data_IF_846217007648
#
_entry.id   IF_846217007648
#
_cell.length_a   1.000
_cell.length_b   1.000
_cell.length_c   1.000
_cell.angle_alpha   90.00
_cell.angle_beta   90.00
_cell.angle_gamma   90.00
#
_symmetry.space_group_name_H-M   'P 1'
#
loop_
_entity.id
_entity.type
_entity.pdbx_description
1 polymer ?
#
# COMPACT_ATOMS: atom_id res chain seq x y z
N UNK A 1 -13.64 -15.42 -5.61
CA UNK A 1 -14.87 -14.62 -5.76
C UNK A 1 -15.28 -15.01 -4.20
N UNK A 2 -15.49 -14.34 -3.27
CA UNK A 2 -15.83 -14.77 -1.45
C UNK A 2 -16.72 -14.44 -2.01
N UNK A 3 -18.37 -15.54 -1.76
CA UNK A 3 -19.64 -15.14 -1.95
C UNK A 3 -19.90 -14.98 -0.66
N UNK A 4 -20.31 -13.64 -0.28
CA UNK A 4 -20.61 -13.01 1.33
C UNK A 4 -22.17 -14.14 1.22
N UNK A 5 -22.08 -14.53 2.01
CA UNK A 5 -23.34 -15.57 2.68
C UNK A 5 -23.97 -14.36 3.83
N UNK A 6 -25.37 -13.51 3.28
CA UNK A 6 -25.74 -13.32 4.74
C UNK A 6 -26.74 -14.15 5.31
N UNK A 7 -27.22 -14.40 6.36
CA UNK A 7 -27.24 -15.22 7.59
C UNK A 7 -28.54 -15.68 6.90
N UNK A 8 -29.17 -16.60 7.43
CA UNK A 8 -30.65 -17.25 6.84
C UNK A 8 -31.75 -16.35 7.98
N UNK A 9 -32.15 -15.49 7.44
CA UNK A 9 -33.40 -14.69 7.85
C UNK A 9 -34.91 -15.45 8.01
N UNK A 10 -35.78 -15.30 8.69
CA UNK A 10 -36.71 -16.09 9.02
C UNK A 10 -37.89 -15.08 8.99
N UNK A 11 -38.56 -15.01 7.64
CA UNK A 11 -40.40 -14.35 7.85
C UNK A 11 -41.08 -15.39 8.42
N UNK A 12 -42.09 -14.41 9.71
CA UNK A 12 -42.82 -15.31 10.63
C UNK A 12 -44.45 -14.60 9.95
N UNK A 13 -44.68 -13.44 8.90
CA UNK A 13 -45.65 -12.77 8.57
C UNK A 13 -45.70 -12.47 6.92
N UNK A 14 -46.87 -12.67 6.30
CA UNK A 14 -46.08 -11.73 5.10
C UNK A 14 -46.17 -10.39 5.24
N UNK A 15 -45.49 -9.62 4.36
CA UNK A 15 -44.99 -8.04 3.99
C UNK A 15 -43.88 -7.71 3.29
N UNK A 16 -43.61 -6.46 3.28
CA UNK A 16 -43.07 -5.70 3.40
C UNK A 16 -41.85 -5.88 3.97
N UNK A 17 -40.10 -6.39 3.53
CA UNK A 17 -39.51 -5.95 4.52
C UNK A 17 -38.04 -5.59 3.66
N UNK A 18 -37.88 -4.65 4.35
CA UNK A 18 -36.17 -3.28 3.54
C UNK A 18 -35.43 -3.93 4.53
N UNK A 19 -34.27 -4.46 4.21
CA UNK A 19 -32.90 -4.66 4.34
C UNK A 19 -31.80 -3.63 3.76
N UNK A 20 -30.74 -3.12 4.87
CA UNK A 20 -29.67 -2.63 4.11
C UNK A 20 -28.37 -3.24 4.33
N UNK A 21 -27.95 -3.58 3.37
CA UNK A 21 -26.45 -3.98 2.96
C UNK A 21 -25.19 -3.54 3.32
N UNK A 22 -24.28 -3.57 4.26
CA UNK A 22 -23.03 -2.68 4.30
C UNK A 22 -21.96 -3.04 4.10
N UNK A 23 -20.67 -3.05 3.41
CA UNK A 23 -19.75 -3.09 3.63
C UNK A 23 -18.79 -3.52 5.47
N UNK A 24 -18.34 -4.42 5.23
CA UNK A 24 -17.50 -4.32 7.28
C UNK A 24 -16.16 -3.92 6.65
N UNK A 25 -16.28 -2.74 7.73
CA UNK A 25 -14.29 -2.16 7.83
C UNK A 25 -14.11 -3.24 9.07
N UNK A 26 -13.29 -4.04 8.41
CA UNK A 26 -12.53 -4.98 9.10
C UNK A 26 -10.80 -3.96 9.39
N UNK A 27 -10.81 -2.99 9.57
CA UNK A 27 -9.66 -1.94 9.69
C UNK A 27 -8.09 -2.67 8.72
N UNK A 28 -8.42 -3.29 7.78
CA UNK A 28 -6.92 -3.64 7.24
C UNK A 28 -6.17 -2.35 6.94
N UNK A 29 -5.14 -2.35 6.92
CA UNK A 29 -3.95 -1.40 6.47
C UNK A 29 -4.13 -0.57 5.21
N UNK A 30 -4.22 0.35 4.99
CA UNK A 30 -4.18 0.83 3.67
C UNK A 30 -5.29 0.72 2.87
N UNK A 31 -6.75 -0.10 3.34
CA UNK A 31 -7.42 0.13 2.74
C UNK A 31 -8.79 1.40 2.97
N UNK A 32 -9.59 2.05 2.05
CA UNK A 32 -10.52 2.94 2.35
C UNK A 32 -11.58 2.25 2.12
N UNK A 33 -13.07 1.76 2.93
CA UNK A 33 -13.84 1.26 2.75
C UNK A 33 -14.81 2.01 2.52
N UNK A 34 -15.72 1.26 1.88
CA UNK A 34 -16.88 2.25 1.35
C UNK A 34 -17.92 2.39 2.37
N UNK A 35 -18.39 3.37 2.49
CA UNK A 35 -19.78 3.70 3.63
C UNK A 35 -20.79 3.08 2.73
N UNK A 36 -20.77 3.08 1.91
CA UNK A 36 -22.37 2.56 0.86
C UNK A 36 -22.94 2.24 1.47
N UNK A 37 -24.49 2.26 1.41
CA UNK A 37 -25.57 1.16 1.51
C UNK A 37 -26.24 0.51 0.39
N UNK A 38 -26.47 -0.83 0.43
CA UNK A 38 -27.59 -0.82 -0.53
C UNK A 38 -28.74 -1.23 -0.14
N UNK A 39 -29.98 -0.93 -0.60
CA UNK A 39 -30.88 -1.17 -0.02
C UNK A 39 -31.45 -2.15 -0.90
N UNK A 40 -32.44 -3.30 0.08
CA UNK A 40 -33.04 -4.39 -0.44
C UNK A 40 -34.55 -4.51 -0.01
N UNK A 41 -35.37 -4.39 -1.08
CA UNK A 41 -36.71 -4.93 -0.90
C UNK A 41 -37.20 -6.60 -0.55
N UNK A 42 -37.62 -6.92 0.01
CA UNK A 42 -37.78 -8.49 0.06
C UNK A 42 -39.42 -8.52 0.32
N UNK A 43 -40.59 -8.92 -0.66
CA UNK A 43 -41.76 -9.21 -0.40
C UNK A 43 -41.67 -10.54 -0.21
N UNK A 44 -42.85 -10.93 1.03
CA UNK A 44 -43.31 -12.11 1.34
C UNK A 44 -44.32 -12.09 1.50
N UNK A 45 -45.09 -13.32 0.38
CA UNK A 45 -46.46 -13.51 0.27
C UNK A 45 -46.95 -14.59 1.11
N UNK A 46 -48.19 -14.60 1.64
CA UNK A 46 -48.91 -15.79 2.34
C UNK A 46 -49.21 -16.87 0.94
N UNK A 47 -49.18 -17.93 0.97
CA UNK A 47 -49.82 -19.59 0.19
C UNK A 47 -49.97 -20.32 1.23
N UNK A 48 -50.86 -21.28 0.28
CA UNK A 48 -51.60 -22.67 1.03
C UNK A 48 -50.96 -23.31 1.99
N UNK A 49 -49.41 -23.03 1.75
CA UNK A 49 -47.96 -23.60 2.21
C UNK A 49 -47.25 -22.95 3.40
N UNK A 50 -47.80 -21.95 3.75
CA UNK A 50 -46.91 -20.96 4.36
C UNK A 50 -46.51 -19.77 3.20
N UNK A 51 -45.59 -19.41 4.20
CA UNK A 51 -44.87 -17.88 3.70
C UNK A 51 -44.10 -18.19 2.21
N UNK A 52 -44.34 -17.38 1.51
CA UNK A 52 -43.38 -17.78 0.47
C UNK A 52 -42.73 -16.59 -0.19
N UNK A 53 -41.23 -16.31 -0.79
CA UNK A 53 -40.68 -14.90 -1.36
C UNK A 53 -41.51 -14.80 -2.40
N UNK A 54 -41.93 -13.65 -2.58
CA UNK A 54 -42.82 -13.03 -3.36
C UNK A 54 -41.75 -12.72 -4.72
N UNK A 55 -40.84 -11.79 -4.54
CA UNK A 55 -39.74 -11.30 -5.33
C UNK A 55 -38.60 -10.42 -4.04
N UNK A 56 -37.48 -10.59 -4.59
CA UNK A 56 -36.00 -9.49 -4.08
C UNK A 56 -35.76 -8.40 -4.87
N UNK A 57 -35.88 -7.11 -4.38
CA UNK A 57 -35.49 -5.94 -5.70
C UNK A 57 -34.51 -4.95 -4.57
N UNK A 58 -33.00 -5.15 -5.24
CA UNK A 58 -32.06 -4.08 -5.37
C UNK A 58 -32.51 -3.01 -5.16
N UNK A 59 -32.75 -1.90 -5.18
CA UNK A 59 -32.83 -0.47 -5.14
C UNK A 59 -32.27 0.54 -5.73
N UNK A 60 -30.71 0.08 -5.67
CA UNK A 60 -29.64 0.84 -5.93
C UNK A 60 -28.61 0.09 -6.53
N UNK A 61 -27.15 0.31 -6.75
CA UNK A 61 -26.03 -0.14 -7.69
C UNK A 61 -25.96 -1.09 -6.40
N UNK A 62 -25.58 -2.26 -6.79
CA UNK A 62 -25.09 -3.90 -5.47
C UNK A 62 -23.61 -3.52 -5.67
N UNK A 63 -22.33 -2.99 -6.40
CA UNK A 63 -21.48 -2.61 -6.78
C UNK A 63 -20.89 -2.02 -5.43
N UNK A 64 -19.93 -2.51 -4.21
CA UNK A 64 -19.01 -1.85 -3.18
C UNK A 64 -17.72 -1.66 -3.81
N UNK A 65 -17.15 -0.41 -3.93
CA UNK A 65 -15.81 -0.14 -4.51
C UNK A 65 -14.80 0.31 -3.10
N UNK A 66 -13.96 0.17 -2.51
CA UNK A 66 -12.91 0.68 -1.66
C UNK A 66 -11.49 0.91 -2.73
N UNK A 67 -11.07 1.89 -2.15
CA UNK A 67 -9.81 2.75 -2.54
C UNK A 67 -8.33 1.67 -1.53
N UNK A 68 -7.23 1.55 -2.19
CA UNK A 68 -6.17 1.06 -1.52
C UNK A 68 -4.98 1.82 -1.69
N UNK A 69 -4.53 2.44 -0.68
CA UNK A 69 -3.34 3.28 -0.90
C UNK A 69 -2.25 3.01 0.06
N UNK A 70 -0.96 2.67 -0.46
CA UNK A 70 -0.01 1.96 0.79
C UNK A 70 0.42 3.38 1.74
N UNK A 71 0.72 3.36 2.65
CA UNK A 71 1.01 4.11 3.51
C UNK A 71 2.86 4.45 3.26
N UNK A 72 3.23 5.74 2.95
CA UNK A 72 4.82 5.94 2.86
C UNK A 72 5.92 5.53 3.57
N UNK A 73 6.96 5.04 2.87
CA UNK A 73 7.99 4.36 3.87
C UNK A 73 8.85 5.25 3.41
N UNK A 74 10.37 5.03 4.51
CA UNK A 74 11.48 5.66 4.09
C UNK A 74 12.84 4.21 4.11
N UNK A 75 13.55 4.67 3.24
CA UNK A 75 15.07 3.39 3.26
C UNK A 75 16.55 4.54 3.19
N UNK A 76 17.56 4.09 3.99
CA UNK A 76 18.60 4.14 4.26
C UNK A 76 19.71 3.72 2.68
N UNK A 77 20.35 4.41 1.96
CA UNK A 77 21.14 4.01 1.39
C UNK A 77 22.33 3.77 1.71
N UNK A 78 23.76 3.00 1.87
CA UNK A 78 25.08 3.15 2.65
C UNK A 78 25.73 2.18 2.24
N UNK A 79 27.04 2.68 2.58
CA UNK A 79 27.84 1.63 2.40
C UNK A 79 29.38 1.95 3.17
N UNK A 80 30.60 1.10 2.57
CA UNK A 80 31.71 1.47 3.29
C UNK A 80 32.62 1.16 2.39
N UNK A 81 34.00 1.98 2.01
CA UNK A 81 34.86 2.53 1.81
C UNK A 81 36.44 2.06 2.53
N UNK A 82 36.90 1.05 1.68
CA UNK A 82 38.31 0.13 2.01
C UNK A 82 39.23 0.66 1.53
N UNK A 83 40.60 1.02 1.78
CA UNK A 83 41.66 1.81 1.19
C UNK A 83 42.68 0.64 1.17
N UNK A 84 43.43 -0.23 0.95
CA UNK A 84 44.21 -1.13 1.36
C UNK A 84 45.54 -0.32 1.11
N UNK A 85 46.39 -0.22 1.92
CA UNK A 85 47.62 -0.21 1.90
C UNK A 85 48.33 1.39 2.76
N UNK A 86 46.94 2.08 2.82
CA UNK A 86 46.91 3.40 3.11
C UNK A 86 45.94 3.54 4.40
N UNK A 87 46.42 4.91 5.22
CA UNK A 87 45.17 4.85 6.38
C UNK A 87 43.69 5.58 5.57
N UNK A 88 42.76 5.56 5.75
CA UNK A 88 41.69 5.76 5.25
C UNK A 88 41.21 7.20 6.35
N UNK A 89 41.13 8.47 5.81
CA UNK A 89 40.60 9.35 6.56
C UNK A 89 39.29 9.92 6.54
N UNK A 90 38.59 10.12 7.78
CA UNK A 90 37.48 10.82 7.42
C UNK A 90 37.63 12.02 6.45
N UNK A 91 35.68 11.89 5.64
CA UNK A 91 35.98 13.05 3.73
C UNK A 91 37.24 13.16 3.19
N UNK A 92 37.28 11.67 3.08
CA UNK A 92 38.35 11.36 1.96
C UNK A 92 37.73 11.15 0.73
N UNK A 93 36.79 10.30 0.47
CA UNK A 93 35.87 9.90 -0.59
C UNK A 93 34.59 10.08 -0.72
N UNK A 94 34.39 11.05 -1.23
CA UNK A 94 32.88 11.11 -2.05
C UNK A 94 31.68 10.28 -2.72
N UNK A 95 30.63 9.85 -2.43
CA UNK A 95 30.31 8.92 -3.58
C UNK A 95 28.90 9.56 -3.74
N UNK A 96 28.10 9.60 -4.91
CA UNK A 96 27.10 9.94 -5.47
C UNK A 96 26.02 8.45 -5.45
N UNK A 97 25.15 9.09 -4.75
CA UNK A 97 23.70 8.73 -5.29
C UNK A 97 22.99 8.85 -6.74
N UNK A 98 22.98 7.95 -7.54
CA UNK A 98 22.30 8.54 -8.84
C UNK A 98 20.29 7.95 -8.85
N UNK A 99 19.94 8.01 -9.18
CA UNK A 99 18.71 7.57 -9.43
C UNK A 99 18.69 6.46 -11.14
N UNK A 100 17.64 6.16 -11.37
CA UNK A 100 17.69 5.29 -12.46
C UNK A 100 18.02 6.21 -14.13
N UNK A 101 17.68 7.39 -13.91
CA UNK A 101 18.24 8.18 -15.38
C UNK A 101 19.52 8.59 -15.12
N UNK A 102 20.19 8.07 -13.86
CA UNK A 102 21.58 8.93 -13.75
C UNK A 102 21.61 10.19 -13.40
N UNK A 103 20.66 10.68 -12.78
CA UNK A 103 20.27 11.75 -12.28
C UNK A 103 21.37 11.73 -10.90
N UNK A 104 22.42 12.20 -10.60
CA UNK A 104 22.71 12.63 -9.04
C UNK A 104 21.60 13.03 -8.06
N UNK A 105 21.09 12.38 -6.97
CA UNK A 105 20.28 13.09 -6.17
C UNK A 105 20.79 13.00 -4.79
N UNK A 106 21.77 12.54 -4.17
CA UNK A 106 22.65 13.11 -3.19
C UNK A 106 24.13 12.67 -3.06
N UNK A 107 24.68 13.41 -2.23
CA UNK A 107 26.26 12.69 -1.79
C UNK A 107 26.43 12.53 -0.60
N UNK A 108 27.24 11.89 -0.35
CA UNK A 108 27.92 11.53 1.07
C UNK A 108 29.60 11.10 1.09
N UNK A 109 29.70 11.53 2.22
CA UNK A 109 31.50 11.05 2.65
C UNK A 109 31.54 10.08 3.57
N UNK A 110 32.92 9.32 3.46
CA UNK A 110 33.05 8.23 4.54
C UNK A 110 33.76 8.78 5.58
N UNK A 111 33.12 8.14 6.57
CA UNK A 111 33.28 8.10 7.93
C UNK A 111 35.31 7.95 8.20
N UNK A 112 35.53 7.93 9.37
CA UNK A 112 37.26 7.35 9.41
C UNK A 112 37.39 6.24 9.54
N UNK A 113 35.97 5.30 9.92
CA UNK A 113 36.17 3.63 10.17
C UNK A 113 35.86 3.59 8.44
N UNK A 114 35.64 4.18 7.24
CA UNK A 114 35.32 3.94 5.98
C UNK A 114 33.93 4.13 5.57
N UNK A 115 33.25 3.91 6.77
CA UNK A 115 30.94 4.16 6.25
C UNK A 115 30.81 5.03 5.91
N UNK A 116 29.97 5.04 5.33
CA UNK A 116 29.28 6.27 4.33
C UNK A 116 27.22 5.83 4.44
N UNK A 117 26.72 7.20 4.48
CA UNK A 117 25.28 6.90 4.89
C UNK A 117 24.79 7.87 3.81
N UNK A 118 23.82 7.99 2.93
CA UNK A 118 22.89 8.85 2.14
C UNK A 118 21.87 9.58 3.39
N UNK A 119 20.71 10.10 3.22
CA UNK A 119 19.82 11.10 3.90
C UNK A 119 18.50 9.79 3.07
N UNK A 120 17.48 9.52 4.60
CA UNK A 120 16.52 8.58 4.07
C UNK A 120 15.77 9.50 2.64
N UNK A 121 15.22 8.31 1.75
CA UNK A 121 14.53 8.48 0.54
C UNK A 121 12.94 8.07 1.05
N UNK A 122 12.08 8.86 0.61
CA UNK A 122 10.85 8.52 0.74
C UNK A 122 10.16 7.61 -0.33
N UNK A 123 9.59 6.73 0.19
CA UNK A 123 8.58 6.28 -1.10
C UNK A 123 7.22 6.24 -0.54
N UNK A 124 6.61 7.31 -1.48
CA UNK A 124 4.81 7.04 -1.43
C UNK A 124 4.62 6.17 -2.50
N UNK A 125 5.26 5.78 -3.19
CA UNK A 125 4.33 4.65 -4.89
C UNK A 125 5.08 3.27 -4.03
N UNK A 126 4.30 2.12 -4.79
CA UNK A 126 4.66 0.98 -4.65
C UNK A 126 5.27 0.79 -6.02
N UNK A 127 6.54 -0.07 -5.84
CA UNK A 127 7.17 -0.26 -7.25
C UNK A 127 8.72 -0.61 -6.59
N UNK A 128 9.53 -0.45 -7.20
CA UNK A 128 10.51 -1.10 -7.49
C UNK A 128 11.58 0.19 -7.99
N UNK A 129 12.77 0.71 -7.44
CA UNK A 129 13.70 1.78 -7.39
C UNK A 129 14.86 1.36 -6.94
N UNK A 130 14.90 1.49 -8.41
CA UNK A 130 16.78 1.46 -8.67
C UNK A 130 17.34 2.39 -8.85
N UNK A 131 19.25 2.37 -7.80
CA UNK A 131 19.71 3.13 -7.73
C UNK A 131 20.90 3.08 -8.18
N UNK A 132 22.14 3.90 -8.03
CA UNK A 132 23.30 3.64 -8.63
C UNK A 132 24.16 3.96 -7.57
N UNK A 133 25.16 3.94 -7.07
CA UNK A 133 26.10 4.55 -5.95
C UNK A 133 27.36 4.23 -6.84
N UNK A 134 27.92 5.43 -6.72
CA UNK A 134 29.41 5.71 -7.36
C UNK A 134 30.31 6.77 -6.50
N UNK A 135 31.64 6.35 -6.80
CA UNK A 135 32.50 7.20 -6.48
C UNK A 135 32.47 8.77 -7.18
N UNK A 136 32.63 9.92 -6.38
CA UNK A 136 33.18 10.78 -6.96
C UNK A 136 34.50 11.03 -7.84
N UNK A 137 34.97 10.60 -8.99
CA UNK A 137 36.31 10.49 -9.30
C UNK A 137 37.45 11.64 -8.70
N UNK A 138 37.91 11.41 -7.49
CA UNK A 138 39.09 12.50 -6.86
C UNK A 138 39.72 12.67 -7.84
N UNK A 139 40.50 14.29 -7.97
CA UNK A 139 41.79 14.12 -8.06
C UNK A 139 42.76 14.05 -7.08
N UNK A 140 42.49 12.24 -7.06
CA UNK A 140 44.02 11.76 -6.49
C UNK A 140 45.06 11.91 -6.98
N UNK A 141 45.88 12.76 -7.41
CA UNK A 141 46.95 12.43 -8.26
C UNK A 141 48.33 11.48 -7.01
N UNK A 142 48.77 10.48 -8.22
CA UNK A 142 49.99 9.87 -7.80
C UNK A 142 49.41 8.31 -7.31
N UNK A 143 49.28 8.01 -8.98
CA UNK A 143 50.52 6.35 -9.44
C UNK A 143 51.46 7.07 -10.61
#
# INVERSE_FOLDING_TARGET
>A
MEELFFGKETFTLPGTYNFIIKEINDNKGGITYTDKEVAVQVVVNESDSGLVIGSIKYLNDTTFTNSYSAAPTTAIIGGSKKLDGLALNANQFTFQLLNSSGSVIQTATNNADGSFSFAAINYDEVGEHTYTVRDKAGTQGGI
#
